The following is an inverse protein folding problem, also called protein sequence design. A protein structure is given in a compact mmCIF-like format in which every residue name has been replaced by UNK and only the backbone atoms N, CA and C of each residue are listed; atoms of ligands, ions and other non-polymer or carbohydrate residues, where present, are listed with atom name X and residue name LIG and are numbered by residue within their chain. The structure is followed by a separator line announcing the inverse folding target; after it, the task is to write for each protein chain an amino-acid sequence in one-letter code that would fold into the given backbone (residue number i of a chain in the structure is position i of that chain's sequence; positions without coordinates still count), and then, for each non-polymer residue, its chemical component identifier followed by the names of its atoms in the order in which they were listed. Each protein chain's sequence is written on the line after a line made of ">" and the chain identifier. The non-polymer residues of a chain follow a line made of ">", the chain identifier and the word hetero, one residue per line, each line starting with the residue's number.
data_IF_972715832828
#
_entry.id   IF_972715832828
#
_cell.length_a   1.000
_cell.length_b   1.000
_cell.length_c   1.000
_cell.angle_alpha   90.00
_cell.angle_beta   90.00
_cell.angle_gamma   90.00
#
_symmetry.space_group_name_H-M   'P 1'
#
loop_
_entity.id
_entity.type
_entity.pdbx_description
1 polymer ?
#
# COMPACT_ATOMS: atom_id res chain seq x y z
N UNK A 1 8.57 1.19 -12.03
CA UNK A 1 8.99 1.83 -11.18
C UNK A 1 10.07 1.04 -9.92
N UNK A 2 9.96 -0.26 -9.65
CA UNK A 2 10.76 -0.41 -8.96
C UNK A 2 12.39 -0.37 -9.37
N UNK A 3 12.31 -0.57 -11.01
CA UNK A 3 13.66 -0.13 -11.17
C UNK A 3 14.30 1.23 -11.56
N UNK A 4 13.45 2.36 -11.19
CA UNK A 4 14.06 3.42 -10.77
C UNK A 4 14.07 3.62 -9.60
N UNK A 5 13.08 3.01 -8.51
CA UNK A 5 13.24 2.86 -6.76
C UNK A 5 14.58 2.97 -6.62
N UNK A 6 14.69 1.60 -7.24
CA UNK A 6 16.09 0.59 -6.65
C UNK A 6 17.58 1.27 -7.76
N UNK A 7 17.26 1.83 -9.07
CA UNK A 7 18.48 2.28 -9.95
C UNK A 7 18.81 4.18 -9.72
N UNK A 8 18.13 4.30 -9.52
CA UNK A 8 18.90 6.27 -8.80
C UNK A 8 18.18 6.34 -7.75
N UNK A 9 17.21 6.32 -6.66
CA UNK A 9 17.13 6.91 -5.86
C UNK A 9 17.82 6.19 -4.61
N UNK A 10 18.29 5.04 -4.63
CA UNK A 10 19.28 4.41 -3.50
C UNK A 10 20.61 4.52 -3.96
N UNK A 11 21.04 5.01 -5.04
CA UNK A 11 22.56 5.65 -5.41
C UNK A 11 22.27 7.11 -5.01
N UNK A 12 21.66 8.09 -5.16
CA UNK A 12 21.44 9.21 -4.58
C UNK A 12 21.29 9.92 -3.03
N UNK A 13 20.30 9.01 -2.52
CA UNK A 13 19.97 9.48 -1.17
C UNK A 13 20.52 8.76 0.12
N UNK A 14 21.18 7.54 -0.21
CA UNK A 14 21.37 6.67 1.07
C UNK A 14 20.35 6.32 2.14
N UNK A 15 19.09 7.52 2.14
CA UNK A 15 18.04 6.71 2.95
C UNK A 15 17.07 5.35 2.10
N UNK A 16 17.97 4.18 3.07
CA UNK A 16 17.32 3.21 2.76
C UNK A 16 15.82 3.17 3.17
N UNK A 17 15.08 3.83 4.22
CA UNK A 17 14.32 4.01 4.82
C UNK A 17 12.69 4.65 3.70
N UNK A 18 13.31 5.73 2.96
CA UNK A 18 12.57 6.59 1.91
C UNK A 18 12.43 5.86 0.68
N UNK A 19 13.50 4.76 0.57
CA UNK A 19 13.18 4.09 -0.72
C UNK A 19 12.51 2.98 -0.54
N UNK A 20 12.45 1.98 0.99
CA UNK A 20 11.83 0.90 1.54
C UNK A 20 10.33 1.62 1.24
N UNK A 21 10.00 2.43 2.17
CA UNK A 21 8.28 3.05 2.13
C UNK A 21 7.61 3.34 0.93
N UNK A 22 8.51 4.03 0.00
CA UNK A 22 8.53 4.39 -1.72
C UNK A 22 7.57 3.05 -2.21
N UNK A 23 8.83 1.96 -2.11
CA UNK A 23 8.40 0.89 -3.28
C UNK A 23 7.30 -0.37 -2.48
N UNK A 24 7.08 -0.23 -0.89
CA UNK A 24 5.79 -0.59 -0.29
C UNK A 24 4.36 -0.05 -0.62
N UNK A 25 4.85 1.29 -0.75
CA UNK A 25 3.58 1.74 -1.09
C UNK A 25 3.09 2.08 -2.23
N UNK A 26 3.62 1.70 -3.56
CA UNK A 26 3.90 0.98 -4.91
C UNK A 26 3.07 0.10 -4.78
N UNK A 27 3.53 -1.81 -4.14
CA UNK A 27 3.07 -3.12 -4.08
C UNK A 27 1.26 -2.44 -3.36
N UNK A 28 1.17 -2.03 -2.39
CA UNK A 28 -0.27 -1.52 -1.90
C UNK A 28 -1.30 -0.98 -2.46
N UNK A 29 -0.74 0.21 -3.45
CA UNK A 29 -1.79 0.51 -4.21
C UNK A 29 -1.77 -0.44 -5.35
N UNK A 30 -0.66 -0.90 -5.71
CA UNK A 30 -1.00 -1.42 -6.70
C UNK A 30 -1.64 -2.75 -6.80
N UNK A 31 -1.65 -3.53 -5.38
CA UNK A 31 -2.45 -4.73 -5.04
C UNK A 31 -4.22 -4.47 -4.90
N UNK A 32 -4.29 -3.05 -4.27
CA UNK A 32 -5.69 -2.60 -4.33
C UNK A 32 -6.86 -2.34 -5.62
N UNK A 33 -5.93 -1.31 -6.50
CA UNK A 33 -6.06 -1.27 -7.78
C UNK A 33 -6.78 -2.78 -8.50
N UNK A 34 -5.21 -3.68 -8.31
CA UNK A 34 -6.02 -4.58 -9.11
C UNK A 34 -7.44 -5.50 -8.66
N UNK A 35 -7.63 -5.38 -7.27
CA UNK A 35 -8.83 -6.02 -6.51
C UNK A 35 -9.83 -4.84 -7.11
N UNK A 36 -9.88 -3.64 -7.25
CA UNK A 36 -10.47 -3.00 -7.33
C UNK A 36 -11.48 -2.97 -9.01
N UNK A 37 -10.03 -3.20 -9.76
CA UNK A 37 -10.21 -3.48 -11.12
C UNK A 37 -11.07 -4.85 -11.76
N UNK A 38 -11.51 -5.32 -10.77
CA UNK A 38 -11.78 -6.89 -11.39
C UNK A 38 -13.26 -6.72 -10.47
N UNK A 39 -13.71 -5.64 -10.14
CA UNK A 39 -15.13 -5.19 -9.02
C UNK A 39 -15.78 -4.03 -9.82
N UNK A 40 -16.98 -3.78 -9.91
CA UNK A 40 -17.52 -2.15 -10.15
C UNK A 40 -17.61 -1.66 -8.27
N UNK A 41 -16.36 -1.00 -8.47
CA UNK A 41 -16.27 -0.22 -7.04
C UNK A 41 -17.32 0.92 -7.13
N UNK A 42 -17.92 1.13 -6.40
CA UNK A 42 -18.76 2.26 -6.09
C UNK A 42 -17.70 3.64 -5.71
N UNK A 43 -17.84 4.85 -6.50
CA UNK A 43 -17.48 6.29 -6.18
C UNK A 43 -17.84 6.77 -4.50
N UNK A 44 -18.98 6.34 -4.36
CA UNK A 44 -19.22 6.50 -2.54
C UNK A 44 -18.08 5.13 -1.56
N UNK A 45 -17.81 4.59 -2.21
CA UNK A 45 -16.56 3.83 -1.25
C UNK A 45 -14.89 4.41 -1.16
N UNK A 46 -15.13 4.57 -2.72
CA UNK A 46 -14.09 5.98 -2.88
C UNK A 46 -13.33 6.68 -2.19
N UNK A 47 -15.02 7.33 -1.76
CA UNK A 47 -15.26 9.08 -1.35
C UNK A 47 -14.31 8.24 0.16
N UNK A 48 -15.02 7.29 0.53
CA UNK A 48 -14.89 7.14 2.16
C UNK A 48 -13.39 7.00 2.54
N UNK A 49 -12.76 5.68 1.25
CA UNK A 49 -11.51 5.56 1.73
C UNK A 49 -10.73 6.87 1.77
N UNK A 50 -11.01 8.18 0.54
CA UNK A 50 -10.33 9.30 1.02
C UNK A 50 -10.52 10.10 2.20
N UNK A 51 -11.62 10.15 2.57
CA UNK A 51 -11.88 10.75 3.56
C UNK A 51 -11.39 10.27 4.82
N UNK A 52 -10.81 9.01 5.11
CA UNK A 52 -10.15 8.11 6.10
C UNK A 52 -8.42 8.65 6.02
N UNK A 53 -8.17 9.08 4.66
CA UNK A 53 -6.72 9.21 4.31
C UNK A 53 -6.60 10.73 4.54
N UNK A 54 -7.92 11.15 4.63
CA UNK A 54 -7.36 13.22 4.58
C UNK A 54 -7.60 13.20 5.92
N UNK A 55 -8.64 12.39 6.81
CA UNK A 55 -8.27 12.57 8.20
C UNK A 55 -7.54 11.87 9.05
N UNK A 56 -6.49 11.16 8.22
CA UNK A 56 -5.05 10.76 8.87
C UNK A 56 -4.09 11.63 8.65
N UNK A 57 -3.85 12.42 7.81
CA UNK A 57 -3.09 13.63 7.20
C UNK A 57 -3.19 14.91 8.69
N UNK A 58 -4.56 14.69 8.89
CA UNK A 58 -4.64 16.27 10.10
C UNK A 58 -4.39 16.01 11.61
N UNK A 59 -3.67 14.50 11.58
CA UNK A 59 -3.21 14.58 12.93
C UNK A 59 -2.49 15.36 13.28
N UNK A 60 -2.10 16.12 14.76
CA UNK A 60 -0.92 17.20 15.26
C UNK A 60 0.45 16.48 15.07
N UNK A 61 0.65 15.02 15.37
CA UNK A 61 1.94 15.01 15.60
C UNK A 61 1.93 14.07 13.66
N UNK A 62 3.58 14.78 13.04
CA UNK A 62 3.54 13.96 11.86
C UNK A 62 3.33 12.56 11.95
N UNK A 63 3.48 11.61 11.45
CA UNK A 63 3.77 10.17 11.23
C UNK A 63 5.04 10.09 10.57
N UNK A 64 6.05 8.95 11.17
CA UNK A 64 7.27 8.86 10.15
C UNK A 64 6.72 8.35 8.90
N UNK A 65 7.70 8.43 7.86
CA UNK A 65 7.51 8.00 6.43
C UNK A 65 7.25 6.36 7.01
N UNK A 66 7.88 5.33 7.62
CA UNK A 66 7.56 4.03 7.94
C UNK A 66 6.27 3.88 8.51
N UNK A 67 5.97 4.31 9.32
CA UNK A 67 4.75 4.34 9.63
C UNK A 67 3.84 4.97 9.12
N UNK A 68 3.55 5.95 8.37
CA UNK A 68 2.48 5.88 7.08
C UNK A 68 2.13 5.02 6.30
N UNK A 69 3.46 4.58 5.84
CA UNK A 69 3.73 3.44 4.77
C UNK A 69 2.48 1.67 5.55
N UNK A 70 3.19 1.35 6.98
CA UNK A 70 2.36 0.57 7.63
C UNK A 70 1.33 0.28 8.02
N UNK A 71 0.68 2.17 7.73
CA UNK A 71 -0.51 2.37 8.24
C UNK A 71 -1.46 2.00 6.98
N UNK A 72 -0.68 2.97 5.68
CA UNK A 72 -1.45 2.42 4.58
C UNK A 72 -1.54 0.71 3.72
N UNK A 73 -0.45 0.22 4.63
CA UNK A 73 -0.19 -1.29 4.22
C UNK A 73 -1.43 -2.18 4.93
N UNK A 74 -1.87 -1.45 6.21
CA UNK A 74 -3.07 -1.91 7.24
C UNK A 74 -4.42 -1.89 6.27
N UNK A 75 -4.44 -0.20 5.74
CA UNK A 75 -5.42 -0.14 5.12
C UNK A 75 -5.65 -0.70 3.83
N UNK A 76 -4.92 -1.21 2.61
CA UNK A 76 -5.00 -1.93 1.90
C UNK A 76 -5.07 -3.53 2.36
N UNK A 77 -4.89 -4.30 2.91
CA UNK A 77 -5.39 -5.11 3.44
C UNK A 77 -7.02 -4.85 4.16
N UNK A 78 -7.53 -3.96 4.69
CA UNK A 78 -9.03 -3.77 4.90
C UNK A 78 -9.56 -3.57 3.35
N UNK A 79 -9.18 -2.89 2.61
CA UNK A 79 -9.86 -2.55 1.42
C UNK A 79 -9.87 -4.13 0.37
N UNK A 80 -8.84 -4.75 0.40
CA UNK A 80 -9.38 -5.98 -0.14
C UNK A 80 -10.15 -7.21 0.35
N UNK A 81 -9.84 -7.10 1.40
CA UNK A 81 -10.98 -7.69 2.82
C UNK A 81 -12.43 -7.35 2.87
N UNK A 82 -12.40 -6.06 2.40
CA UNK A 82 -14.05 -5.96 2.54
C UNK A 82 -14.66 -6.04 1.42
N UNK A 83 -13.69 -5.58 0.09
CA UNK A 83 -14.71 -5.70 -1.67
C UNK A 83 -15.20 -7.14 -1.93
N UNK A 84 -16.95 -6.73 -1.72
CA UNK A 84 -17.23 -7.90 -2.22
C UNK A 84 -17.48 -8.57 -3.48
N UNK A 85 -17.36 -9.50 -4.14
CA UNK A 85 -17.85 -9.59 -5.56
C UNK A 85 -16.41 -10.37 -6.19
N UNK A 86 -15.42 -10.36 -5.46
CA UNK A 86 -13.88 -11.31 -5.92
C UNK A 86 -14.28 -12.83 -5.03
N UNK A 87 -13.37 -13.45 -6.17
CA UNK A 87 -13.62 -15.20 -5.25
C UNK A 87 -12.81 -15.07 -4.20
N UNK A 88 -13.57 -15.91 -3.07
CA UNK A 88 -12.12 -15.75 -2.22
C UNK A 88 -10.72 -15.98 -2.31
N UNK A 89 -10.33 -16.87 -3.14
CA UNK A 89 -9.03 -17.69 -3.25
C UNK A 89 -8.39 -16.72 -3.66
N UNK A 90 -8.93 -15.30 -4.78
CA UNK A 90 -8.32 -14.05 -5.21
C UNK A 90 -7.89 -13.17 -4.51
N UNK A 91 -8.91 -13.00 -3.47
CA UNK A 91 -8.85 -12.01 -2.57
C UNK A 91 -7.39 -12.29 -1.59
N UNK A 92 -7.08 -13.83 -0.96
CA UNK A 92 -6.12 -14.42 -0.19
C UNK A 92 -5.12 -14.24 -1.09
N UNK A 93 -5.26 -14.62 -2.80
CA UNK A 93 -4.21 -14.57 -3.08
C UNK A 93 -3.20 -13.19 -3.48
N UNK A 94 -4.12 -12.04 -3.51
CA UNK A 94 -3.16 -10.34 -3.48
C UNK A 94 -3.06 -9.90 -2.42
N UNK A 95 -3.74 -10.84 -1.23
CA UNK A 95 -3.09 -10.30 0.42
C UNK A 95 -2.41 -11.01 0.71
N UNK A 96 -1.91 -12.19 0.24
CA UNK A 96 -0.47 -12.91 0.46
C UNK A 96 0.51 -12.02 -0.33
N UNK A 97 0.36 -11.84 -1.91
CA UNK A 97 1.28 -10.78 -2.43
C UNK A 97 1.83 -9.69 -1.63
N UNK A 98 0.54 -8.95 -0.93
CA UNK A 98 1.37 -7.81 -0.06
C UNK A 98 1.93 -8.29 0.82
N UNK A 99 1.66 -9.19 1.57
CA UNK A 99 2.34 -9.59 2.72
C UNK A 99 3.82 -10.17 2.54
N UNK A 100 3.64 -10.88 1.39
CA UNK A 100 5.10 -11.19 0.69
C UNK A 100 5.74 -10.11 0.12
N UNK A 101 5.48 -8.84 -0.37
CA UNK A 101 5.84 -8.38 -0.65
C UNK A 101 6.51 -6.89 0.27
N UNK A 102 5.33 -7.10 1.39
CA UNK A 102 6.36 -6.18 2.42
C UNK A 102 6.75 -7.16 3.61
N UNK A 103 7.28 -8.16 3.40
CA UNK A 103 8.31 -9.18 4.19
C UNK A 103 9.73 -8.88 3.44
N UNK A 104 9.50 -9.05 2.03
CA UNK A 104 10.52 -9.11 1.25
C UNK A 104 11.00 -7.67 0.94
N UNK A 105 10.77 -6.66 0.89
CA UNK A 105 10.99 -5.14 1.03
C UNK A 105 11.62 -4.74 2.24
N UNK A 106 10.62 -5.38 3.36
CA UNK A 106 11.28 -4.85 5.36
C UNK A 106 12.44 -5.76 5.64
N UNK A 107 12.93 -6.93 4.81
CA UNK A 107 13.89 -7.28 5.41
C UNK A 107 15.32 -6.95 5.42
N UNK A 108 15.51 -6.44 6.67
CA UNK A 108 16.76 -5.52 7.03
C UNK A 108 18.37 -6.17 6.52
N UNK A 109 18.51 -5.42 5.49
CA UNK A 109 20.43 -6.18 4.98
C UNK A 109 20.97 -4.56 4.68
#
# INVERSE_FOLDING_TARGET
>A
MMLLVFGMYYRRYRDKELVTAAALFNIFVFAVLTILSSVNFSVAAGFGLFAILALFTLRSEPLTKTEMTYFFGSVAIAVISSVQGTTLPFAAMVVLFVLVGAYIVDHPK
#
